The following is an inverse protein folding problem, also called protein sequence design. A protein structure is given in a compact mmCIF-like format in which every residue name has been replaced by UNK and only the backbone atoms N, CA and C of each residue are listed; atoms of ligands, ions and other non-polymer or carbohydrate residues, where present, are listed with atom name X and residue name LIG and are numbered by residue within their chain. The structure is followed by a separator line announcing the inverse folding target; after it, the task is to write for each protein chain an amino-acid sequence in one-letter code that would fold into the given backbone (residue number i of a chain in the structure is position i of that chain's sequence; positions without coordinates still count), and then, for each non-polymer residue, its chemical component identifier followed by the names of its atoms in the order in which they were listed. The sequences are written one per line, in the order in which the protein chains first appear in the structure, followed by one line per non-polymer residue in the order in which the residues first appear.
data_IF_638344861601
#
_entry.id   IF_638344861601
#
_cell.length_a   1.000
_cell.length_b   1.000
_cell.length_c   1.000
_cell.angle_alpha   90.00
_cell.angle_beta   90.00
_cell.angle_gamma   90.00
#
_symmetry.space_group_name_H-M   'P 1'
#
loop_
_entity.id
_entity.type
_entity.pdbx_description
1 polymer ?
#
# COMPACT_ATOMS: atom_id res chain seq x y z
N UNK A 1 18.66 -6.72 1.57
CA UNK A 1 17.77 -6.95 1.31
C UNK A 1 17.14 -7.22 -0.60
N UNK A 2 16.34 -7.99 -0.86
CA UNK A 2 16.95 -8.33 -2.40
C UNK A 2 15.53 -7.51 -3.15
N UNK A 3 14.97 -7.79 -4.36
CA UNK A 3 14.52 -6.73 -4.94
C UNK A 3 12.46 -7.54 -4.31
N UNK A 4 12.66 -8.53 -4.36
CA UNK A 4 11.03 -9.00 -3.54
C UNK A 4 10.99 -8.33 -2.22
N UNK A 5 11.91 -8.25 -1.26
CA UNK A 5 11.63 -7.90 0.19
C UNK A 5 11.14 -6.27 -0.45
N UNK A 6 11.83 -5.62 -0.91
CA UNK A 6 12.02 -4.30 -1.21
C UNK A 6 10.23 -4.21 -1.45
N UNK A 7 10.20 -4.93 -2.58
CA UNK A 7 8.88 -4.51 -3.38
C UNK A 7 7.94 -5.16 -1.74
N UNK A 8 7.89 -6.28 -1.29
CA UNK A 8 6.54 -6.62 0.31
C UNK A 8 6.74 -5.02 1.08
N UNK A 9 8.32 -4.60 1.46
CA UNK A 9 8.22 -2.84 1.95
C UNK A 9 7.19 -2.38 1.53
N UNK A 10 7.73 -2.48 0.09
CA UNK A 10 6.41 -0.92 -0.47
C UNK A 10 5.30 -1.46 -0.32
N UNK A 11 4.67 -2.68 -0.52
CA UNK A 11 3.03 -3.27 -0.09
C UNK A 11 2.92 -3.01 1.10
N UNK A 12 3.63 -3.14 2.04
CA UNK A 12 3.08 -2.72 3.60
C UNK A 12 3.22 -1.55 3.73
N UNK A 13 3.96 -0.60 3.27
CA UNK A 13 3.59 1.03 2.98
C UNK A 13 2.17 1.24 2.59
N UNK A 14 1.78 1.22 1.18
CA UNK A 14 0.85 1.06 0.38
C UNK A 14 -0.30 0.73 1.14
N UNK A 15 -0.46 -0.22 1.69
CA UNK A 15 -1.39 -1.18 2.74
C UNK A 15 -1.51 -0.30 3.76
N UNK A 16 -0.60 0.47 4.57
CA UNK A 16 -0.61 1.04 5.37
C UNK A 16 -1.25 2.69 5.69
N UNK A 17 -1.20 2.94 4.63
CA UNK A 17 -1.67 4.20 4.03
C UNK A 17 -2.96 4.12 3.71
N UNK A 18 -3.56 3.56 3.41
CA UNK A 18 -5.05 2.78 2.76
C UNK A 18 -5.38 2.68 4.14
N UNK A 19 -5.01 1.61 5.45
CA UNK A 19 -5.24 1.80 6.39
C UNK A 19 -5.62 2.97 7.42
N UNK A 20 -4.85 3.48 7.15
CA UNK A 20 -4.74 4.59 8.13
C UNK A 20 -5.93 5.84 7.54
N UNK A 21 -6.01 6.00 5.82
CA UNK A 21 -7.27 6.66 5.14
C UNK A 21 -8.41 6.35 6.21
N UNK A 22 -8.75 4.46 6.08
CA UNK A 22 -10.03 4.32 6.33
C UNK A 22 -10.16 4.24 7.82
N UNK A 23 -8.82 3.98 8.81
CA UNK A 23 -9.33 4.21 10.26
C UNK A 23 -9.62 5.49 10.84
N UNK A 24 -9.79 6.57 9.67
CA UNK A 24 -10.17 7.78 10.81
C UNK A 24 -8.88 8.40 11.40
N UNK A 25 -7.44 8.34 11.08
CA UNK A 25 -6.72 8.97 11.90
C UNK A 25 -5.98 10.23 11.52
N UNK A 26 -5.67 10.51 12.62
CA UNK A 26 -5.25 12.04 12.16
C UNK A 26 -4.73 12.45 11.27
N UNK A 27 -4.70 13.43 10.27
CA UNK A 27 -3.85 14.34 9.67
C UNK A 27 -2.24 13.89 9.35
N UNK A 28 -2.05 14.30 10.91
CA UNK A 28 -0.49 14.06 10.87
C UNK A 28 0.23 12.80 10.86
N UNK A 29 -0.48 11.55 11.25
CA UNK A 29 -0.26 10.06 10.71
C UNK A 29 -0.80 9.81 9.28
N UNK A 30 -1.68 10.16 8.77
CA UNK A 30 -2.29 10.25 7.37
C UNK A 30 -0.66 10.69 6.33
N UNK A 31 -0.44 12.28 7.03
CA UNK A 31 0.85 12.37 6.05
C UNK A 31 1.99 12.12 6.28
N UNK A 32 2.19 11.49 7.62
CA UNK A 32 3.44 10.72 7.62
C UNK A 32 3.49 9.06 7.18
N UNK A 33 2.64 8.53 6.66
CA UNK A 33 1.96 7.27 6.48
C UNK A 33 2.74 7.12 4.38
N UNK A 34 1.65 8.41 4.16
CA UNK A 34 1.60 9.22 2.69
C UNK A 34 3.80 9.11 2.13
N UNK A 35 4.03 10.20 3.36
CA UNK A 35 5.36 10.58 3.20
C UNK A 35 6.40 9.27 3.13
N UNK A 36 6.10 8.19 3.57
CA UNK A 36 6.73 6.92 3.89
C UNK A 36 6.61 6.26 2.57
N UNK A 37 5.48 6.34 1.83
CA UNK A 37 5.18 5.72 0.75
C UNK A 37 5.53 6.23 -0.39
N UNK A 38 5.44 7.74 -0.47
CA UNK A 38 5.73 8.22 -1.38
C UNK A 38 7.30 8.46 -1.68
N UNK A 39 8.12 8.40 -0.69
CA UNK A 39 9.87 8.36 -0.27
C UNK A 39 10.38 7.34 -1.28
N UNK A 40 9.82 5.90 -0.41
CA UNK A 40 10.30 4.93 -1.02
C UNK A 40 9.75 4.66 -2.67
N UNK A 41 8.52 4.60 -2.92
CA UNK A 41 8.58 4.81 -4.07
C UNK A 41 9.51 5.11 -5.05
N UNK A 42 9.64 6.64 -4.83
CA UNK A 42 10.69 7.24 -5.37
C UNK A 42 12.08 6.95 -4.96
N UNK A 43 12.12 6.31 -3.76
CA UNK A 43 13.73 5.69 -4.28
C UNK A 43 14.09 4.37 -4.64
N UNK A 44 12.98 3.45 -5.04
CA UNK A 44 12.55 2.75 -5.68
C UNK A 44 13.36 2.93 -7.53
N UNK A 45 12.48 3.94 -7.92
CA UNK A 45 12.26 4.65 -9.17
C UNK A 45 13.92 5.11 -9.95
N UNK A 46 14.35 5.68 -8.69
CA UNK A 46 15.75 6.52 -8.51
C UNK A 46 16.61 5.74 -8.68
N UNK A 47 16.70 4.36 -8.25
CA UNK A 47 17.71 3.34 -7.83
C UNK A 47 17.47 1.61 -9.49
N UNK A 48 16.52 2.54 -10.06
CA UNK A 48 16.56 1.74 -11.34
C UNK A 48 15.70 0.20 -11.07
N UNK A 49 15.25 0.05 -9.87
CA UNK A 49 15.15 -1.05 -9.00
C UNK A 49 13.64 -1.72 -9.96
N UNK A 50 12.86 -0.88 -9.99
CA UNK A 50 11.45 -0.99 -10.97
C UNK A 50 11.15 0.28 -11.38
N UNK A 51 10.45 0.39 -12.36
CA UNK A 51 9.95 1.00 -13.73
C UNK A 51 8.42 1.27 -13.16
N UNK A 52 8.60 2.52 -13.62
CA UNK A 52 7.11 3.05 -13.89
C UNK A 52 5.55 1.77 -13.57
N UNK A 53 5.72 1.40 -15.07
CA UNK A 53 4.75 -0.08 -15.34
C UNK A 53 4.45 -1.11 -13.94
N UNK A 54 5.49 -1.21 -13.53
CA UNK A 54 5.57 -2.01 -12.41
C UNK A 54 5.57 -1.82 -11.22
N UNK A 55 6.00 -0.33 -10.67
CA UNK A 55 5.54 0.50 -9.83
C UNK A 55 3.87 0.51 -9.25
N UNK A 56 3.18 1.13 -10.61
CA UNK A 56 1.85 0.97 -11.11
C UNK A 56 1.03 -0.20 -10.89
N UNK A 57 1.78 -1.43 -11.24
CA UNK A 57 1.26 -2.31 -11.02
C UNK A 57 0.87 -3.12 -9.62
N UNK A 58 2.28 -2.86 -9.18
CA UNK A 58 2.05 -3.12 -7.35
C UNK A 58 1.06 -2.11 -6.22
N UNK A 59 1.41 -1.27 -6.94
CA UNK A 59 0.25 0.16 -5.80
C UNK A 59 -0.81 -0.63 -6.23
N UNK A 60 -1.49 -1.00 -7.65
CA UNK A 60 -2.43 -1.20 -8.09
C UNK A 60 -3.19 -3.03 -7.36
N UNK A 61 -2.19 -3.40 -7.34
CA UNK A 61 -2.77 -4.87 -7.09
C UNK A 61 -3.01 -4.83 -5.24
N UNK A 62 -1.82 -4.52 -4.94
CA UNK A 62 -2.31 -4.13 -3.27
C UNK A 62 -3.44 -3.29 -2.95
N UNK A 63 -3.87 -2.41 -3.33
CA UNK A 63 -5.19 -1.75 -3.64
C UNK A 63 -6.64 -2.39 -3.80
N UNK A 64 -6.38 -3.46 -4.92
CA UNK A 64 -7.50 -3.92 -5.16
C UNK A 64 -7.56 -5.41 -3.82
N UNK A 65 -6.35 -5.83 -3.64
CA UNK A 65 -6.32 -7.01 -2.14
C UNK A 65 -7.42 -6.36 -0.94
N UNK A 66 -6.43 -4.68 -0.93
CA UNK A 66 -7.24 -4.30 0.08
C UNK A 66 -8.97 -4.38 0.12
N UNK A 67 -9.59 -4.00 -0.82
CA UNK A 67 -11.02 -3.65 -1.21
C UNK A 67 -11.43 -5.26 -1.54
N UNK A 68 -10.83 -6.07 -2.16
CA UNK A 68 -11.40 -7.16 -1.65
C UNK A 68 -11.52 -8.40 -0.26
N UNK A 69 -10.96 -7.94 0.49
CA UNK A 69 -10.45 -8.24 1.48
C UNK A 69 -11.72 -7.74 2.46
N UNK A 70 -11.83 -6.32 2.48
CA UNK A 70 -12.39 -5.73 2.88
C UNK A 70 -14.23 -6.17 2.18
N UNK A 71 -14.61 -6.36 1.10
CA UNK A 71 -15.63 -6.84 1.28
C UNK A 71 -15.67 -8.27 1.25
N UNK A 72 -15.08 -9.23 1.48
CA UNK A 72 -14.97 -10.13 1.90
C UNK A 72 -15.11 -10.29 3.64
N UNK A 73 -14.97 -9.73 4.14
CA UNK A 73 -15.29 -9.14 5.48
C UNK A 73 -16.52 -8.53 5.66
N UNK A 74 -17.32 -7.58 5.20
CA UNK A 74 -18.42 -7.10 5.28
C UNK A 74 -19.26 -8.32 4.94
N UNK A 75 -19.42 -9.37 4.04
CA UNK A 75 -20.38 -10.29 3.44
C UNK A 75 -20.02 -11.55 4.47
N UNK A 76 -19.21 -11.59 5.20
CA UNK A 76 -18.92 -12.88 6.38
C UNK A 76 -19.97 -11.94 7.83
N UNK A 77 -19.41 -10.89 7.80
CA UNK A 77 -20.74 -10.57 9.08
C UNK A 77 -21.86 -10.24 8.84
N UNK A 78 -22.68 -9.92 7.63
CA UNK A 78 -24.19 -10.29 7.52
C UNK A 78 -24.49 -11.39 7.23
N UNK A 79 -23.67 -12.63 7.42
CA UNK A 79 -23.97 -14.21 7.25
C UNK A 79 -24.25 -14.58 8.41
N UNK A 80 -23.57 -13.77 9.37
CA UNK A 80 -23.83 -14.35 10.57
C UNK A 80 -24.82 -13.62 11.85
#
# INVERSE_FOLDING_TARGET
MNLDELKGTLRGLVRKTIETRFSGANYATLAQARGYADGYMRALLDADLIDQKQLLELVNAERRLFVDEATKLDNATRAA
#
